data_IF_291004362311
#
_entry.id   IF_291004362311
#
_cell.length_a   1.000
_cell.length_b   1.000
_cell.length_c   1.000
_cell.angle_alpha   90.00
_cell.angle_beta   90.00
_cell.angle_gamma   90.00
#
_symmetry.space_group_name_H-M   'P 1'
#
loop_
_entity.id
_entity.type
_entity.pdbx_description
1 polymer ?
#
# COMPACT_ATOMS: atom_id res chain seq x y z
N UNK A 1 4.84 5.72 -29.16
CA UNK A 1 5.17 5.69 -27.74
C UNK A 1 6.45 5.83 -27.94
N UNK A 2 7.29 6.56 -27.02
CA UNK A 2 7.37 6.94 -25.50
C UNK A 2 8.05 8.15 -25.32
N UNK A 3 7.86 9.24 -24.63
CA UNK A 3 9.01 9.93 -23.85
C UNK A 3 9.80 8.56 -22.78
N UNK A 4 11.05 8.67 -22.84
CA UNK A 4 12.01 7.97 -22.17
C UNK A 4 11.87 7.63 -20.96
N UNK A 5 10.71 7.37 -20.10
CA UNK A 5 10.17 7.12 -18.87
C UNK A 5 9.86 5.94 -18.49
N UNK A 6 10.20 5.54 -17.63
CA UNK A 6 9.75 4.52 -16.99
C UNK A 6 8.64 4.49 -15.72
N UNK A 7 7.27 3.88 -15.93
CA UNK A 7 6.14 3.96 -14.84
C UNK A 7 6.37 2.88 -14.02
N UNK A 8 6.28 3.75 -12.44
CA UNK A 8 6.38 3.21 -11.71
C UNK A 8 5.02 2.82 -11.10
N UNK A 9 4.33 1.71 -10.38
CA UNK A 9 3.15 1.28 -9.98
C UNK A 9 3.01 1.44 -8.38
N UNK A 10 2.32 1.82 -7.80
CA UNK A 10 2.24 2.10 -6.61
C UNK A 10 1.21 1.12 -5.93
N UNK A 11 1.24 0.62 -4.92
CA UNK A 11 -0.21 -0.32 -4.01
C UNK A 11 -1.05 0.68 -3.93
N UNK A 12 -2.32 0.39 -4.10
CA UNK A 12 -3.62 0.38 -3.70
C UNK A 12 -3.43 0.93 -2.47
N UNK A 13 -4.06 2.02 -1.93
CA UNK A 13 -3.87 2.73 -0.20
C UNK A 13 -2.93 2.89 0.37
N UNK A 14 -1.69 2.60 -0.39
CA UNK A 14 -0.24 2.65 0.26
C UNK A 14 0.21 4.36 0.26
N UNK A 15 -0.62 5.55 0.21
CA UNK A 15 -0.04 6.46 -0.06
C UNK A 15 1.26 7.50 0.44
N UNK A 16 2.20 6.53 1.24
CA UNK A 16 3.27 6.08 2.32
C UNK A 16 4.11 6.36 0.92
N UNK A 17 3.81 5.18 0.41
CA UNK A 17 5.01 5.05 -0.68
C UNK A 17 5.10 5.77 -1.77
N UNK A 18 4.43 7.48 -1.67
CA UNK A 18 4.55 7.92 -2.79
C UNK A 18 5.09 9.44 -2.26
N UNK A 19 6.28 9.98 -2.88
CA UNK A 19 6.78 11.07 -2.59
C UNK A 19 6.21 12.03 -2.25
N UNK A 20 5.70 12.48 -3.73
CA UNK A 20 4.66 13.84 -3.59
C UNK A 20 3.33 13.90 -3.09
N UNK A 21 2.91 13.22 -2.43
CA UNK A 21 1.89 13.31 -1.03
C UNK A 21 2.60 13.57 0.32
N UNK A 22 3.81 13.13 0.70
CA UNK A 22 4.96 14.46 1.58
C UNK A 22 4.75 16.11 1.30
N UNK A 23 4.78 15.82 0.04
CA UNK A 23 4.72 17.47 -0.49
C UNK A 23 3.16 18.17 -0.13
N UNK A 24 2.70 17.00 -0.60
CA UNK A 24 1.10 18.00 -0.19
C UNK A 24 0.45 17.96 0.87
N UNK A 25 1.26 17.13 1.86
CA UNK A 25 0.52 17.51 3.60
C UNK A 25 1.60 18.82 4.05
N UNK A 26 3.03 18.96 3.34
CA UNK A 26 3.23 20.18 3.84
C UNK A 26 2.82 21.19 3.56
N UNK A 27 1.97 21.42 1.94
CA UNK A 27 1.42 22.58 1.35
C UNK A 27 0.11 22.75 1.85
N UNK A 28 -0.91 21.68 2.46
CA UNK A 28 -2.32 22.08 2.90
C UNK A 28 -1.66 22.50 4.43
N UNK A 29 -0.79 21.86 5.33
CA UNK A 29 0.02 22.72 6.35
C UNK A 29 0.20 24.23 6.39
N UNK A 30 1.28 24.35 5.33
CA UNK A 30 1.67 25.59 5.20
C UNK A 30 -0.01 26.23 4.26
N UNK A 31 -0.53 25.96 3.83
CA UNK A 31 -1.68 27.32 3.21
C UNK A 31 -2.68 27.22 5.14
N UNK A 32 -2.82 25.84 5.31
CA UNK A 32 -3.84 25.88 6.77
C UNK A 32 -2.85 26.76 7.73
N UNK A 33 -2.19 27.06 8.17
CA UNK A 33 -1.45 27.94 9.13
C UNK A 33 -1.06 29.41 8.83
N UNK A 34 -1.34 29.64 7.10
CA UNK A 34 -1.24 31.23 6.40
C UNK A 34 -2.90 31.76 6.21
N UNK A 35 -3.69 30.46 5.89
CA UNK A 35 -4.93 31.19 5.12
C UNK A 35 -5.83 31.61 6.56
N UNK A 36 -6.11 32.72 7.29
CA UNK A 36 -6.31 33.22 8.50
C UNK A 36 -7.68 33.66 8.11
N UNK A 37 -7.87 33.83 6.84
CA UNK A 37 -9.76 34.38 6.54
C UNK A 37 -10.22 33.46 5.42
N UNK A 38 -9.76 32.33 5.25
CA UNK A 38 -10.82 31.63 5.06
C UNK A 38 -11.32 32.03 3.26
N UNK A 39 -9.99 32.67 2.62
CA UNK A 39 -10.83 33.09 1.56
C UNK A 39 -10.06 32.09 0.24
N UNK A 40 -10.63 31.67 -0.86
CA UNK A 40 -10.06 30.65 -1.93
C UNK A 40 -9.00 31.04 -2.79
N UNK A 41 -9.06 32.70 -2.67
CA UNK A 41 -7.96 33.66 -3.50
C UNK A 41 -6.95 33.29 -2.79
N UNK A 42 -6.91 33.11 -1.33
CA UNK A 42 -5.28 33.35 -0.56
C UNK A 42 -5.25 31.95 -0.62
N UNK A 43 -5.93 30.98 -0.70
CA UNK A 43 -5.48 29.21 -0.97
C UNK A 43 -4.31 29.06 -2.03
N UNK A 44 -4.99 29.82 -3.52
CA UNK A 44 -4.22 29.95 -4.64
C UNK A 44 -2.64 30.72 -4.18
N UNK A 45 -2.54 31.61 -4.17
CA UNK A 45 -1.49 32.37 -3.85
C UNK A 45 -0.73 31.66 -2.81
N UNK A 46 -0.90 31.41 -1.87
CA UNK A 46 -0.14 30.83 -0.81
C UNK A 46 0.51 29.10 -0.81
N UNK A 47 -0.72 28.48 -1.91
CA UNK A 47 -0.19 27.59 -3.02
C UNK A 47 0.76 27.56 -3.44
N UNK A 48 0.97 28.99 -4.69
CA UNK A 48 2.05 29.19 -5.43
C UNK A 48 3.47 29.98 -4.97
N UNK A 49 3.29 30.20 -3.78
CA UNK A 49 3.97 30.72 -2.96
C UNK A 49 4.99 29.57 -2.15
N UNK A 50 4.20 28.51 -2.16
CA UNK A 50 4.79 27.42 -1.29
C UNK A 50 5.89 26.62 -2.42
N UNK A 51 5.50 26.67 -3.48
CA UNK A 51 5.35 25.84 -4.68
C UNK A 51 6.96 25.90 -5.11
N UNK A 52 6.92 28.01 -5.07
CA UNK A 52 8.02 28.27 -5.73
C UNK A 52 9.34 28.73 -4.80
N UNK A 53 8.87 28.41 -2.93
CA UNK A 53 9.72 27.76 -2.36
C UNK A 53 10.14 25.95 -2.44
N UNK A 54 9.60 25.89 -2.67
CA UNK A 54 9.90 24.27 -2.67
C UNK A 54 11.26 23.65 -3.13
N UNK A 55 12.32 23.79 -2.29
CA UNK A 55 13.32 23.45 -2.51
C UNK A 55 13.77 22.02 -2.94
N UNK A 56 15.13 21.84 -3.72
CA UNK A 56 15.82 20.37 -4.01
C UNK A 56 16.07 19.40 -2.72
N UNK A 57 15.99 19.83 -1.86
CA UNK A 57 16.44 19.75 -0.25
C UNK A 57 15.04 19.17 0.25
N UNK A 58 14.06 19.32 0.12
CA UNK A 58 12.35 19.09 0.81
C UNK A 58 12.31 17.68 -0.38
N UNK A 59 12.56 18.21 -1.42
CA UNK A 59 12.20 17.04 -2.70
C UNK A 59 12.93 15.61 -2.32
N UNK A 60 14.22 15.96 -1.52
CA UNK A 60 15.56 14.50 -0.99
C UNK A 60 15.49 14.15 -0.07
N UNK A 61 14.26 14.93 0.65
CA UNK A 61 13.76 14.53 1.80
C UNK A 61 12.87 13.77 2.00
N UNK A 62 11.78 14.04 1.25
CA UNK A 62 10.55 13.27 0.84
C UNK A 62 10.85 11.73 0.11
N UNK A 63 11.81 11.56 -1.08
CA UNK A 63 12.01 10.50 -1.74
C UNK A 63 12.53 9.58 -0.28
N UNK A 64 13.60 9.98 0.35
CA UNK A 64 14.66 9.76 1.81
C UNK A 64 13.43 9.11 2.83
N UNK A 65 12.37 9.47 2.94
CA UNK A 65 11.27 9.01 3.56
C UNK A 65 10.31 8.00 3.32
N UNK A 66 10.02 7.77 2.00
CA UNK A 66 9.18 6.52 0.90
C UNK A 66 10.14 5.85 0.57
N UNK A 67 11.49 6.23 0.27
CA UNK A 67 11.89 4.70 0.65
C UNK A 67 12.65 4.17 2.09
N UNK A 68 12.30 4.67 2.91
CA UNK A 68 12.61 4.09 4.80
C UNK A 68 11.75 3.52 4.87
N UNK A 69 10.22 3.93 4.59
CA UNK A 69 8.83 3.39 4.37
C UNK A 69 8.82 1.70 3.77
N UNK A 70 9.11 2.07 2.43
CA UNK A 70 9.19 1.00 1.67
C UNK A 70 10.00 -0.25 2.15
N UNK A 71 11.35 0.10 2.56
CA UNK A 71 12.16 -1.01 3.25
C UNK A 71 11.42 -1.41 4.50
N UNK A 72 10.85 -0.67 5.16
CA UNK A 72 10.31 -1.32 6.72
C UNK A 72 8.93 -2.43 5.86
N UNK A 73 8.49 -2.25 4.87
CA UNK A 73 7.64 -3.28 4.61
C UNK A 73 8.43 -3.99 3.44
N UNK A 74 9.15 -4.33 3.43
CA UNK A 74 10.46 -4.98 2.89
C UNK A 74 11.26 -5.97 3.67
N UNK A 75 11.14 -5.58 4.67
CA UNK A 75 11.74 -5.86 5.50
C UNK A 75 10.19 -6.95 6.48
N UNK A 76 9.51 -6.43 7.07
CA UNK A 76 8.13 -7.09 7.18
C UNK A 76 7.70 -8.10 6.44
N UNK A 77 7.58 -8.19 5.29
CA UNK A 77 7.31 -9.31 3.93
C UNK A 77 8.39 -10.45 4.02
N UNK A 78 9.65 -10.24 4.15
CA UNK A 78 10.52 -11.24 4.03
C UNK A 78 10.55 -11.92 5.82
N UNK A 79 9.96 -11.23 7.00
CA UNK A 79 10.15 -11.63 8.20
C UNK A 79 8.56 -12.65 7.91
N UNK A 80 7.83 -12.66 7.50
CA UNK A 80 6.57 -13.51 7.00
C UNK A 80 6.74 -14.50 6.35
N UNK A 81 7.64 -14.67 5.14
CA UNK A 81 7.86 -15.88 4.35
C UNK A 81 9.01 -16.78 4.80
N UNK A 82 10.04 -16.15 5.67
CA UNK A 82 10.89 -17.16 6.46
C UNK A 82 10.15 -17.80 7.36
N UNK A 83 9.38 -17.32 8.48
CA UNK A 83 7.95 -17.70 9.44
C UNK A 83 7.15 -18.06 9.69
N UNK A 84 6.04 -18.36 8.07
CA UNK A 84 5.33 -18.76 8.01
C UNK A 84 5.53 -20.03 6.37
N UNK A 85 6.24 -19.93 5.92
CA UNK A 85 6.98 -21.35 4.99
C UNK A 85 7.23 -22.23 6.14
N UNK A 86 7.65 -21.88 7.30
CA UNK A 86 7.91 -23.10 8.39
C UNK A 86 7.05 -23.98 8.72
N UNK A 87 5.82 -23.17 9.13
CA UNK A 87 4.43 -23.67 9.47
C UNK A 87 3.59 -24.73 8.74
N UNK A 88 4.30 -24.86 7.26
CA UNK A 88 2.97 -25.16 6.13
C UNK A 88 3.34 -26.72 6.03
N UNK A 89 4.16 -27.82 6.94
CA UNK A 89 4.64 -28.63 6.70
C UNK A 89 4.29 -29.64 7.38
N UNK A 90 2.69 -30.03 7.61
CA UNK A 90 2.59 -31.16 9.04
C UNK A 90 1.08 -31.27 8.65
N UNK A 91 0.50 -31.06 7.16
CA UNK A 91 -1.20 -31.64 7.45
C UNK A 91 -0.80 -32.40 5.71
N UNK A 92 -0.35 -33.79 5.56
CA UNK A 92 -0.11 -34.70 4.61
C UNK A 92 0.49 -35.99 5.40
N UNK A 93 -0.24 -36.74 6.60
CA UNK A 93 -0.42 -37.80 6.77
C UNK A 93 -1.92 -38.31 6.95
N UNK A 94 -2.82 -39.13 6.46
CA UNK A 94 -3.19 -40.26 5.75
C UNK A 94 -4.36 -40.32 7.09
N UNK A 95 -5.39 -40.07 6.22
CA UNK A 95 -6.82 -41.22 6.57
C UNK A 95 -7.46 -41.37 5.47
N UNK A 96 -7.12 -42.00 4.58
CA UNK A 96 -7.72 -43.26 3.43
C UNK A 96 -9.23 -43.64 3.94
N UNK A 97 -10.03 -42.78 4.61
CA UNK A 97 -11.36 -43.61 4.53
C UNK A 97 -12.10 -43.90 3.17
N UNK A 98 -11.35 -45.15 2.42
CA UNK A 98 -12.51 -45.81 1.68
C UNK A 98 -13.90 -45.93 1.90
N UNK A 99 -14.73 -45.09 1.47
CA UNK A 99 -15.92 -45.14 1.34
C UNK A 99 -17.15 -46.11 0.78
N UNK A 100 -16.79 -47.71 1.14
CA UNK A 100 -17.23 -48.68 0.26
C UNK A 100 -18.52 -48.09 0.56
N UNK A 101 -19.40 -48.05 -1.03
CA UNK A 101 -20.95 -47.92 -1.13
C UNK A 101 -21.58 -49.37 -1.21
N UNK A 102 -22.26 -49.60 -0.28
CA UNK A 102 -23.26 -50.86 -0.46
C UNK A 102 -24.44 -50.12 -0.56
N UNK A 103 -25.15 -50.50 -1.80
CA UNK A 103 -25.90 -50.64 -2.72
C UNK A 103 -27.06 -51.74 -2.20
N UNK A 104 -27.92 -51.54 -1.55
CA UNK A 104 -29.44 -52.55 -1.38
C UNK A 104 -30.34 -51.79 -1.30
N UNK A 105 -31.35 -52.34 -2.29
CA UNK A 105 -32.36 -52.76 -2.41
C UNK A 105 -33.59 -51.40 -2.26
N UNK A 106 -34.25 -51.33 -3.42
CA UNK A 106 -35.72 -50.68 -3.28
C UNK A 106 -37.01 -51.71 -2.11
N UNK A 107 -37.82 -50.77 -1.45
CA UNK A 107 -39.12 -51.67 -1.42
C UNK A 107 -40.27 -50.36 -1.32
N UNK A 108 -41.09 -50.27 -2.59
CA UNK A 108 -41.83 -49.38 -2.31
C UNK A 108 -42.91 -50.24 -1.66
N UNK A 109 -43.63 -49.95 -1.05
CA UNK A 109 -45.24 -50.08 -0.32
C UNK A 109 -46.17 -48.88 -0.15
N UNK A 110 -47.20 -49.14 -1.15
CA UNK A 110 -48.18 -48.33 -1.06
C UNK A 110 -49.07 -47.42 0.26
#
# INVERSE_FOLDING_TARGET
MQYNVEIIRLPVKHCCLNPIELCWTSLKDYVRKNNTLFRMTDVRDLAAEFIAGYDGDASAKAIAHTRKIENQFRDADRFIEEHLESDSMDYASDDESNVSSEDDEENSNS
#
